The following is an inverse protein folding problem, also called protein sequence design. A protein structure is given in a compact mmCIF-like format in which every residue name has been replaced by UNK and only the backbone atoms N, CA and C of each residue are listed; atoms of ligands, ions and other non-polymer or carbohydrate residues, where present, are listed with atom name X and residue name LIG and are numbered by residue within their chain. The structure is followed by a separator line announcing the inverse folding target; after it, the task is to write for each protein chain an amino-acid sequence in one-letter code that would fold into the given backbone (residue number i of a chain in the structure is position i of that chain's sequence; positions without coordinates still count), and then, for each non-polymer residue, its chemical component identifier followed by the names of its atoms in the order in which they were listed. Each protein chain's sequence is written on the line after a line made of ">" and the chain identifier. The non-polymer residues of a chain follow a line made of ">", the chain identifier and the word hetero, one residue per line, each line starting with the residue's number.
data_IF_558133531548
#
_entry.id   IF_558133531548
#
_cell.length_a   1.000
_cell.length_b   1.000
_cell.length_c   1.000
_cell.angle_alpha   90.00
_cell.angle_beta   90.00
_cell.angle_gamma   90.00
#
_symmetry.space_group_name_H-M   'P 1'
#
loop_
_entity.id
_entity.type
_entity.pdbx_description
1 polymer ?
#
# COMPACT_ATOMS: atom_id res chain seq x y z
N UNK A 1 -21.62 0.81 -2.14
CA UNK A 1 -19.95 1.62 -1.83
C UNK A 1 -19.34 2.84 -3.23
N UNK A 2 -20.25 2.86 -4.34
CA UNK A 2 -20.33 3.85 -5.20
C UNK A 2 -19.82 5.45 -4.23
N UNK A 3 -20.64 5.82 -3.26
CA UNK A 3 -20.07 6.96 -3.19
C UNK A 3 -18.96 6.98 -1.64
N UNK A 4 -18.06 5.83 -1.99
CA UNK A 4 -17.02 6.00 -0.93
C UNK A 4 -15.80 5.71 -1.48
N UNK A 5 -15.52 5.65 -2.81
CA UNK A 5 -14.58 5.40 -3.81
C UNK A 5 -13.34 6.19 -3.12
N UNK A 6 -13.43 7.25 -2.83
CA UNK A 6 -12.55 8.39 -2.56
C UNK A 6 -11.71 8.33 -1.65
N UNK A 7 -11.92 7.24 -0.55
CA UNK A 7 -11.21 6.17 0.75
C UNK A 7 -10.21 5.29 0.32
N UNK A 8 -9.67 4.55 -0.38
CA UNK A 8 -8.97 4.35 -0.83
C UNK A 8 -7.96 5.32 -1.87
N UNK A 9 -8.68 5.93 -3.07
CA UNK A 9 -8.13 7.39 -3.32
C UNK A 9 -7.59 8.37 -2.63
N UNK A 10 -8.10 8.62 -1.26
CA UNK A 10 -7.35 9.47 -0.30
C UNK A 10 -6.00 9.00 0.19
N UNK A 11 -6.47 7.58 0.53
CA UNK A 11 -4.78 7.00 0.74
C UNK A 11 -3.87 6.91 0.35
N UNK A 12 -4.33 6.15 -1.32
CA UNK A 12 -3.25 6.59 -2.12
C UNK A 12 -2.46 7.85 -2.42
N UNK A 13 -2.78 8.81 -2.62
CA UNK A 13 -2.92 10.26 -2.31
C UNK A 13 -2.12 10.74 -1.27
N UNK A 14 -2.69 10.07 0.14
CA UNK A 14 -1.92 10.52 0.88
C UNK A 14 -0.10 10.33 1.36
N UNK A 15 -0.53 8.59 0.39
CA UNK A 15 0.87 8.05 0.97
C UNK A 15 1.59 8.40 -0.75
N UNK A 16 1.34 9.44 -1.90
CA UNK A 16 2.26 10.09 -2.70
C UNK A 16 2.68 11.08 -2.11
N UNK A 17 2.06 11.67 -1.55
CA UNK A 17 2.39 13.27 -0.54
C UNK A 17 3.25 13.06 0.13
N UNK A 18 3.14 11.76 1.10
CA UNK A 18 3.96 11.17 2.66
C UNK A 18 5.26 11.11 1.54
N UNK A 19 5.56 10.28 0.75
CA UNK A 19 6.86 9.53 0.28
C UNK A 19 7.11 10.09 -0.98
N UNK A 20 6.77 10.74 -2.03
CA UNK A 20 7.23 10.52 -3.05
C UNK A 20 7.10 12.44 -3.94
N UNK A 21 6.18 12.97 -3.27
CA UNK A 21 5.78 14.10 -3.96
C UNK A 21 5.46 15.24 -3.26
N UNK A 22 5.40 16.78 -2.84
CA UNK A 22 6.74 17.18 -3.55
C UNK A 22 7.99 16.36 -3.01
N UNK A 23 8.07 16.20 -1.64
CA UNK A 23 9.41 16.06 -0.77
C UNK A 23 10.79 15.05 -1.25
N UNK A 24 9.96 14.36 -1.87
CA UNK A 24 10.69 12.86 -2.25
C UNK A 24 11.07 11.95 -1.22
N UNK A 25 11.61 10.37 -1.65
CA UNK A 25 12.65 10.27 -0.76
C UNK A 25 13.16 10.98 -0.40
N UNK A 26 13.24 11.83 1.17
CA UNK A 26 14.20 12.56 2.13
C UNK A 26 15.29 11.59 2.40
N UNK A 27 16.75 11.93 1.85
CA UNK A 27 17.85 11.30 3.25
C UNK A 27 18.22 11.22 4.25
N UNK A 28 17.96 10.72 5.15
CA UNK A 28 17.88 11.05 6.97
C UNK A 28 18.80 9.85 7.28
N UNK A 29 19.45 10.03 8.44
CA UNK A 29 20.33 9.43 9.58
C UNK A 29 19.41 8.32 9.62
N UNK A 30 18.05 7.98 9.52
CA UNK A 30 17.03 6.72 10.00
C UNK A 30 16.54 5.95 8.62
N UNK A 31 16.40 6.94 7.55
CA UNK A 31 15.73 6.54 6.24
C UNK A 31 17.08 6.37 5.09
N UNK A 32 17.21 5.06 4.54
CA UNK A 32 18.10 4.83 3.38
C UNK A 32 16.95 5.97 2.32
N UNK A 33 17.66 5.87 1.30
CA UNK A 33 16.73 6.72 0.18
C UNK A 33 16.51 5.65 -0.71
N UNK A 34 15.67 5.72 -0.66
CA UNK A 34 14.78 4.55 -1.82
C UNK A 34 14.17 5.70 -3.39
N UNK A 35 14.67 4.52 -4.73
CA UNK A 35 13.95 5.38 -5.53
C UNK A 35 12.87 5.54 -5.38
N UNK A 36 12.36 6.29 -6.32
CA UNK A 36 10.51 6.38 -6.82
C UNK A 36 10.17 5.49 -7.44
N UNK A 37 10.88 4.79 -8.04
CA UNK A 37 10.37 3.29 -8.69
C UNK A 37 10.28 2.72 -7.36
N UNK A 38 11.06 2.42 -6.44
CA UNK A 38 11.17 1.42 -5.48
C UNK A 38 9.71 2.12 -4.54
N UNK A 39 9.48 3.05 -3.99
CA UNK A 39 8.48 3.93 -3.73
C UNK A 39 7.01 3.68 -4.48
N UNK A 40 6.98 3.72 -5.34
CA UNK A 40 5.72 2.95 -6.25
C UNK A 40 5.30 1.62 -6.18
N UNK A 41 6.68 0.92 -6.44
CA UNK A 41 6.50 -0.48 -5.83
C UNK A 41 6.03 -0.94 -4.60
N UNK A 42 6.51 -0.12 -3.68
CA UNK A 42 5.93 -0.50 -2.11
C UNK A 42 4.51 0.48 -1.94
N UNK A 43 4.10 1.18 -2.90
CA UNK A 43 2.46 1.61 -3.17
C UNK A 43 1.66 1.11 -3.71
N UNK A 44 2.08 0.08 -4.74
CA UNK A 44 1.52 -1.14 -5.38
C UNK A 44 1.41 -2.51 -4.44
N UNK A 45 2.54 -3.07 -3.54
CA UNK A 45 2.26 -4.26 -3.02
C UNK A 45 1.17 -3.45 -1.63
N UNK A 46 1.32 -2.22 -1.10
CA UNK A 46 0.23 -1.88 -0.02
C UNK A 46 -1.12 -2.09 -0.64
N UNK A 47 -1.23 -1.45 -1.76
CA UNK A 47 -2.89 -1.44 -2.42
C UNK A 47 -3.29 -2.76 -2.76
N UNK A 48 -2.02 -3.90 -2.95
CA UNK A 48 -3.20 -5.15 -3.58
C UNK A 48 -3.25 -5.67 -2.32
N UNK A 49 -2.42 -5.51 -1.32
CA UNK A 49 -2.24 -6.26 0.06
C UNK A 49 -4.24 -5.51 0.58
N UNK A 50 -4.41 -3.98 0.83
CA UNK A 50 -5.79 -3.85 1.46
C UNK A 50 -6.45 -4.35 0.53
N UNK A 51 -6.44 -4.54 -0.69
CA UNK A 51 -7.57 -4.84 -2.07
C UNK A 51 -8.00 -6.44 -1.29
N UNK A 52 -6.94 -6.89 -1.31
CA UNK A 52 -7.09 -8.59 -0.92
C UNK A 52 -7.85 -8.22 0.43
N UNK A 53 -7.42 -7.66 1.68
CA UNK A 53 -8.04 -7.97 3.02
C UNK A 53 -9.50 -7.25 2.43
N UNK A 54 -9.83 -6.30 2.03
CA UNK A 54 -10.96 -6.07 1.52
C UNK A 54 -11.55 -7.16 1.56
N UNK A 55 -11.48 -7.72 0.20
CA UNK A 55 -12.02 -8.74 -0.72
C UNK A 55 -12.32 -9.76 0.46
N UNK A 56 -11.41 -10.02 1.33
CA UNK A 56 -11.82 -11.08 2.58
C UNK A 56 -12.91 -10.88 3.35
N UNK A 57 -12.44 -9.58 3.94
CA UNK A 57 -13.32 -8.93 4.82
C UNK A 57 -14.78 -8.57 4.47
N UNK A 58 -15.32 -8.46 2.87
CA UNK A 58 -16.30 -8.25 2.28
C UNK A 58 -16.83 -9.90 2.13
N UNK A 59 -16.35 -10.59 2.14
CA UNK A 59 -16.45 -12.28 2.27
C UNK A 59 -17.12 -12.62 3.40
N UNK A 60 -16.39 -12.10 4.62
CA UNK A 60 -16.72 -12.74 5.86
C UNK A 60 -17.79 -11.98 6.64
N UNK A 61 -17.96 -10.65 5.86
CA UNK A 61 -19.10 -9.76 6.53
C UNK A 61 -20.34 -9.48 5.84
N UNK A 62 -20.31 -9.96 4.44
CA UNK A 62 -21.44 -10.21 3.90
C UNK A 62 -22.73 -9.11 3.60
N UNK A 63 -23.56 -9.15 3.61
CA UNK A 63 -24.37 -8.20 3.59
C UNK A 63 -24.27 -6.92 5.10
N UNK A 64 -23.25 -7.07 5.91
CA UNK A 64 -22.75 -6.64 6.89
C UNK A 64 -21.60 -5.64 6.81
N UNK A 65 -21.13 -6.12 5.57
CA UNK A 65 -19.79 -4.94 4.97
C UNK A 65 -20.22 -3.52 5.19
N UNK A 66 -19.73 -2.53 5.62
CA UNK A 66 -20.16 -1.08 5.56
C UNK A 66 -18.74 -0.23 5.63
N UNK A 67 -18.61 0.85 5.48
CA UNK A 67 -17.74 1.76 5.33
C UNK A 67 -16.90 1.92 6.82
N UNK A 68 -17.32 1.55 7.57
CA UNK A 68 -16.36 1.50 9.27
C UNK A 68 -15.62 0.36 9.12
N UNK A 69 -15.59 -0.60 8.27
CA UNK A 69 -14.92 -1.69 7.91
C UNK A 69 -13.56 -1.17 7.48
N UNK A 70 -13.68 -0.55 6.00
CA UNK A 70 -13.00 -0.10 5.45
C UNK A 70 -11.84 0.68 6.33
N UNK A 71 -12.43 1.63 7.04
CA UNK A 71 -11.45 3.04 7.81
C UNK A 71 -10.88 2.00 8.44
N UNK A 72 -11.30 1.31 9.07
CA UNK A 72 -10.64 0.58 10.44
C UNK A 72 -9.37 -0.24 9.83
N UNK A 73 -9.49 -0.75 8.42
CA UNK A 73 -8.81 -1.43 8.16
C UNK A 73 -7.53 -1.07 7.49
N UNK A 74 -7.64 0.34 7.13
CA UNK A 74 -6.50 0.85 6.23
C UNK A 74 -6.14 1.57 7.61
N UNK A 75 -7.05 2.47 9.14
CA UNK A 75 -6.26 3.07 9.82
C UNK A 75 -5.14 1.78 10.59
N UNK A 76 -5.28 0.33 11.01
CA UNK A 76 -4.75 -0.75 11.28
C UNK A 76 -3.56 -1.18 10.61
N UNK A 77 -3.75 -1.21 9.23
CA UNK A 77 -2.64 -1.47 8.09
C UNK A 77 -1.95 -0.25 7.80
N UNK A 78 -2.34 0.87 7.99
CA UNK A 78 -0.99 1.73 8.44
C UNK A 78 -0.45 1.91 9.19
N UNK A 79 -1.34 1.91 10.60
CA UNK A 79 -0.03 1.90 12.20
C UNK A 79 0.60 0.52 12.15
N UNK A 80 -0.13 -0.51 10.91
CA UNK A 80 0.65 -2.11 11.65
C UNK A 80 1.70 -2.56 10.45
N UNK A 81 1.70 -2.06 9.29
CA UNK A 81 2.27 -2.48 7.93
C UNK A 81 3.32 -1.18 7.39
N UNK A 82 2.67 -0.17 7.47
CA UNK A 82 3.74 1.14 6.92
C UNK A 82 4.94 1.98 7.36
N UNK A 83 4.42 1.36 8.68
CA UNK A 83 5.20 2.22 9.70
C UNK A 83 6.36 1.40 10.51
N UNK A 84 6.30 0.21 9.86
CA UNK A 84 7.44 -1.03 10.55
C UNK A 84 8.37 -0.81 9.27
N UNK A 85 9.18 -0.74 9.59
CA UNK A 85 10.41 -0.70 8.25
C UNK A 85 11.23 -1.81 8.09
N UNK A 86 11.79 -2.54 9.11
CA UNK A 86 11.88 -3.99 8.98
C UNK A 86 10.86 -4.70 7.55
N UNK A 87 9.70 -4.77 7.55
CA UNK A 87 8.74 -5.23 6.67
C UNK A 87 8.80 -4.77 5.52
N UNK A 88 8.94 -3.30 5.57
CA UNK A 88 8.90 -2.89 4.12
C UNK A 88 10.19 -3.36 3.37
N UNK A 89 11.31 -2.76 4.36
CA UNK A 89 12.65 -3.28 3.71
C UNK A 89 12.71 -5.18 2.82
N UNK A 90 12.37 -5.52 4.22
CA UNK A 90 12.05 -6.96 4.11
C UNK A 90 11.03 -7.56 2.15
N UNK A 91 10.09 -6.74 2.56
CA UNK A 91 9.01 -6.41 1.25
C UNK A 91 9.58 -5.98 0.31
N UNK A 92 10.86 -4.99 -0.29
CA UNK A 92 11.39 -4.60 -0.96
C UNK A 92 12.10 -5.77 -1.57
N UNK A 93 13.20 -6.31 -0.65
CA UNK A 93 14.29 -7.25 -1.17
C UNK A 93 13.58 -8.68 -1.81
N UNK A 94 12.53 -8.53 -1.12
CA UNK A 94 11.68 -9.88 -1.58
C UNK A 94 11.24 -9.60 -2.99
N UNK A 95 10.22 -8.82 -3.42
CA UNK A 95 9.88 -8.50 -4.97
C UNK A 95 11.19 -8.21 -5.99
N UNK A 96 12.20 -7.80 -5.29
CA UNK A 96 13.61 -7.27 -6.02
C UNK A 96 14.25 -8.73 -6.38
N UNK A 97 14.31 -10.17 -5.17
CA UNK A 97 15.21 -11.18 -5.05
C UNK A 97 13.75 -12.21 -6.03
N UNK A 98 12.54 -11.94 -6.35
CA UNK A 98 11.36 -12.48 -7.34
C UNK A 98 11.61 -11.95 -8.59
N UNK A 99 12.40 -10.97 -9.25
CA UNK A 99 12.55 -10.61 -10.35
C UNK A 99 11.02 -9.77 -10.58
N UNK A 100 10.22 -9.36 -9.68
CA UNK A 100 9.08 -8.39 -9.94
C UNK A 100 8.95 -6.65 -9.60
N UNK A 101 10.63 -6.28 -9.39
CA UNK A 101 10.33 -5.62 -9.40
C UNK A 101 10.70 -4.41 -10.88
N UNK A 102 9.40 -4.71 -11.34
CA UNK A 102 9.32 -4.16 -12.63
C UNK A 102 7.72 -3.87 -13.39
N UNK A 103 7.77 -3.30 -14.13
CA UNK A 103 6.11 -3.10 -14.49
C UNK A 103 5.45 -4.46 -14.69
N UNK A 104 5.89 -5.45 -15.11
CA UNK A 104 5.08 -6.73 -15.79
C UNK A 104 4.42 -7.31 -14.27
N UNK A 105 5.28 -7.10 -13.02
CA UNK A 105 5.25 -7.75 -11.35
C UNK A 105 4.34 -6.45 -10.72
N UNK A 106 4.50 -5.02 -10.91
CA UNK A 106 3.29 -4.22 -10.52
C UNK A 106 2.03 -4.30 -11.22
N UNK A 107 1.85 -4.92 -12.04
CA UNK A 107 0.49 -5.03 -13.43
C UNK A 107 0.09 -6.37 -12.66
N UNK A 108 0.87 -7.52 -11.97
CA UNK A 108 0.20 -7.99 -11.23
C UNK A 108 -0.63 -8.22 -10.28
N UNK A 109 0.14 -7.31 -9.31
CA UNK A 109 -0.35 -7.02 -7.73
C UNK A 109 -1.38 -5.91 -7.86
N UNK A 110 -1.52 -5.34 -9.13
CA UNK A 110 -2.72 -4.30 -8.98
C UNK A 110 -3.90 -5.10 -10.09
N UNK A 111 -3.95 -5.89 -10.52
CA UNK A 111 -5.10 -7.09 -11.11
C UNK A 111 -5.35 -7.85 -10.25
N UNK A 112 -4.85 -7.92 -8.64
CA UNK A 112 -6.00 -8.90 -7.68
C UNK A 112 -6.83 -8.29 -6.97
#
# INVERSE_FOLDING_TARGET
>A
MENHEYILENYIVNYVYKNLFPLGPQESILYEQRSIYTEYTVLVLHYSMIRTLLIGMAGYHREGFRVKHVIKLIQTFAKAIEHDLSYVNQAVQFISASDMNNIAGATILVKI
#
